data_IF_809557138029
#
_entry.id   IF_809557138029
#
_cell.length_a   1.000
_cell.length_b   1.000
_cell.length_c   1.000
_cell.angle_alpha   90.00
_cell.angle_beta   90.00
_cell.angle_gamma   90.00
#
_symmetry.space_group_name_H-M   'P 1'
#
loop_
_entity.id
_entity.type
_entity.pdbx_description
1 polymer ?
#
# COMPACT_ATOMS: atom_id res chain seq x y z
N UNK A 1 -19.49 -68.50 -57.89
CA UNK A 1 -18.87 -69.49 -56.99
C UNK A 1 -17.59 -68.56 -56.09
N UNK A 2 -18.06 -67.44 -55.28
CA UNK A 2 -17.06 -67.33 -53.98
C UNK A 2 -17.56 -66.42 -53.18
N UNK A 3 -17.67 -67.11 -51.99
CA UNK A 3 -18.24 -67.04 -51.00
C UNK A 3 -16.66 -66.65 -49.74
N UNK A 4 -17.31 -64.91 -49.04
CA UNK A 4 -16.35 -64.69 -48.17
C UNK A 4 -16.15 -65.10 -46.92
N UNK A 5 -14.90 -65.44 -46.39
CA UNK A 5 -14.62 -66.25 -44.99
C UNK A 5 -15.32 -65.33 -44.07
N UNK A 6 -15.08 -65.93 -42.81
CA UNK A 6 -15.75 -65.39 -41.50
C UNK A 6 -15.07 -64.44 -40.53
N UNK A 7 -15.74 -63.59 -40.08
CA UNK A 7 -14.76 -62.74 -39.26
C UNK A 7 -14.24 -63.63 -37.44
N UNK A 8 -13.26 -62.91 -37.27
CA UNK A 8 -11.75 -63.37 -36.18
C UNK A 8 -13.17 -62.99 -35.00
N UNK A 9 -12.36 -63.64 -33.79
CA UNK A 9 -12.86 -63.22 -32.65
C UNK A 9 -12.40 -61.94 -31.38
N UNK A 10 -12.78 -61.08 -30.82
CA UNK A 10 -12.49 -60.47 -30.07
C UNK A 10 -11.75 -60.90 -28.77
N UNK A 11 -10.56 -60.64 -28.26
CA UNK A 11 -10.26 -61.26 -27.21
C UNK A 11 -10.51 -60.56 -25.98
N UNK A 12 -11.36 -61.24 -24.72
CA UNK A 12 -11.89 -60.60 -23.42
C UNK A 12 -10.42 -60.60 -22.36
N UNK A 13 -10.22 -59.48 -22.45
CA UNK A 13 -9.56 -59.23 -21.26
C UNK A 13 -10.33 -59.11 -19.86
N UNK A 14 -9.41 -60.27 -19.16
CA UNK A 14 -9.91 -60.01 -17.43
C UNK A 14 -9.08 -59.45 -16.88
N UNK A 15 -9.54 -58.19 -16.13
CA UNK A 15 -8.93 -57.90 -15.47
C UNK A 15 -8.79 -58.38 -13.75
N UNK A 16 -7.40 -58.90 -13.71
CA UNK A 16 -6.69 -59.31 -12.51
C UNK A 16 -6.66 -58.06 -11.65
N UNK A 17 -7.61 -57.88 -9.96
CA UNK A 17 -7.38 -57.12 -9.52
C UNK A 17 -5.91 -57.49 -8.54
N UNK A 18 -5.02 -56.68 -8.48
CA UNK A 18 -4.08 -57.56 -7.25
C UNK A 18 -4.02 -56.66 -6.07
N UNK A 19 -4.53 -56.68 -4.24
CA UNK A 19 -4.30 -56.49 -3.84
C UNK A 19 -3.18 -55.57 -3.53
N UNK A 20 -2.78 -54.27 -3.58
CA UNK A 20 -2.02 -53.49 -3.37
C UNK A 20 -2.03 -52.48 -1.26
N UNK A 21 -1.14 -53.62 -0.92
CA UNK A 21 -0.95 -53.27 0.40
C UNK A 21 0.00 -52.01 0.32
N UNK A 22 -0.45 -50.42 0.48
CA UNK A 22 0.75 -49.55 0.52
C UNK A 22 0.53 -49.33 2.36
N UNK A 23 1.97 -49.37 2.65
CA UNK A 23 1.80 -48.93 4.52
C UNK A 23 1.08 -47.62 4.16
N UNK A 24 0.26 -47.49 5.52
CA UNK A 24 -0.42 -46.05 5.56
C UNK A 24 1.05 -46.19 7.00
N UNK A 25 1.51 -44.83 6.43
CA UNK A 25 2.84 -43.85 7.07
C UNK A 25 1.23 -43.08 7.98
N UNK A 26 0.81 -42.88 8.88
CA UNK A 26 0.61 -42.12 9.95
C UNK A 26 1.60 -41.05 9.58
N UNK A 27 1.55 -40.33 9.15
CA UNK A 27 2.02 -39.10 9.58
C UNK A 27 1.35 -38.45 10.86
N UNK A 28 1.62 -38.35 11.88
CA UNK A 28 1.72 -37.63 13.33
C UNK A 28 1.97 -36.58 12.80
N UNK A 29 0.76 -35.48 12.50
CA UNK A 29 1.16 -33.76 12.61
C UNK A 29 1.03 -33.55 14.29
N UNK A 30 2.28 -33.51 14.89
CA UNK A 30 2.02 -33.00 16.06
C UNK A 30 2.16 -31.54 15.84
N UNK A 31 1.20 -31.26 16.52
CA UNK A 31 0.21 -29.62 16.55
C UNK A 31 1.98 -29.11 17.48
N UNK A 32 2.34 -28.12 16.63
CA UNK A 32 2.62 -27.32 17.41
C UNK A 32 2.13 -26.10 18.27
N UNK A 33 1.79 -26.65 19.53
CA UNK A 33 1.22 -25.65 20.44
C UNK A 33 2.14 -25.13 20.75
N UNK A 34 2.21 -23.72 20.36
CA UNK A 34 3.14 -22.51 20.51
C UNK A 34 3.11 -22.27 22.15
N UNK A 35 3.58 -22.64 23.21
CA UNK A 35 3.44 -22.75 24.34
C UNK A 35 3.51 -20.99 24.79
N UNK A 36 2.26 -20.34 24.90
CA UNK A 36 2.19 -18.93 25.49
C UNK A 36 3.31 -18.90 26.42
N UNK A 37 4.40 -18.95 26.30
CA UNK A 37 5.26 -18.52 27.60
C UNK A 37 4.57 -16.56 28.21
N UNK A 38 3.87 -16.34 29.25
CA UNK A 38 2.66 -15.71 29.92
C UNK A 38 3.87 -14.43 29.83
N UNK A 39 4.68 -14.05 28.70
CA UNK A 39 5.64 -12.89 28.34
C UNK A 39 4.73 -11.80 27.19
N UNK A 40 3.99 -11.15 27.42
CA UNK A 40 3.41 -10.34 26.29
C UNK A 40 3.93 -10.17 25.00
N UNK A 41 3.90 -9.15 24.44
CA UNK A 41 4.93 -9.02 22.55
C UNK A 41 6.17 -8.63 23.08
N UNK A 42 7.42 -8.85 22.50
CA UNK A 42 8.36 -8.45 22.63
C UNK A 42 8.74 -6.88 21.85
N UNK A 43 9.99 -6.24 22.74
CA UNK A 43 9.91 -5.14 22.61
C UNK A 43 10.38 -5.13 21.01
N UNK A 44 9.84 -3.83 20.42
CA UNK A 44 10.33 -3.46 18.79
C UNK A 44 12.19 -2.79 19.12
N UNK A 45 12.63 -3.76 18.60
CA UNK A 45 14.50 -3.22 18.25
C UNK A 45 14.58 -3.21 16.58
N UNK A 46 15.57 -1.82 16.89
CA UNK A 46 16.01 -1.71 15.44
C UNK A 46 17.41 -1.20 15.52
N UNK A 47 18.11 -1.62 14.12
CA UNK A 47 19.19 -0.97 13.78
C UNK A 47 19.15 0.77 12.72
N UNK A 48 19.55 1.31 12.91
CA UNK A 48 18.67 2.64 12.04
C UNK A 48 20.43 2.93 11.09
N UNK A 49 20.04 3.11 9.82
CA UNK A 49 20.80 3.68 8.86
C UNK A 49 19.97 4.99 7.86
N UNK A 50 20.57 6.30 7.58
CA UNK A 50 20.29 7.01 6.83
C UNK A 50 20.81 6.54 5.63
N UNK A 51 20.08 6.41 4.56
CA UNK A 51 20.53 5.67 3.16
C UNK A 51 20.89 6.95 2.16
N UNK A 52 20.13 8.16 2.49
CA UNK A 52 20.53 9.28 1.64
C UNK A 52 20.06 10.91 2.40
N UNK A 53 20.86 11.82 1.86
CA UNK A 53 20.25 13.24 1.89
C UNK A 53 19.59 13.44 0.76
N UNK A 54 18.07 14.01 1.45
CA UNK A 54 17.33 14.11 0.07
C UNK A 54 16.33 15.71 0.37
N UNK A 55 15.60 16.05 -0.73
CA UNK A 55 15.08 17.72 -0.33
C UNK A 55 13.33 17.43 0.45
N UNK A 56 12.87 17.02 0.00
CA UNK A 56 11.54 16.75 0.66
C UNK A 56 11.10 15.19 1.38
N UNK A 57 11.21 14.44 -0.19
CA UNK A 57 10.76 13.25 0.48
C UNK A 57 9.68 12.99 0.43
N UNK A 58 8.65 12.75 -0.40
CA UNK A 58 7.03 13.04 -0.44
C UNK A 58 6.46 11.66 -0.41
N UNK A 59 6.65 10.48 -1.45
CA UNK A 59 5.93 9.62 -1.26
C UNK A 59 6.96 8.35 -1.30
N UNK A 60 6.73 7.54 -1.13
CA UNK A 60 7.75 5.91 -1.14
C UNK A 60 7.40 4.61 -1.94
N UNK A 61 7.50 3.70 -2.52
CA UNK A 61 7.22 2.60 -2.78
C UNK A 61 8.19 1.58 -2.13
N UNK A 62 7.76 0.09 -1.85
CA UNK A 62 9.04 -0.68 -1.90
C UNK A 62 8.66 -2.07 -2.88
N UNK A 63 9.29 -2.43 -3.60
CA UNK A 63 8.89 -2.72 -4.99
C UNK A 63 10.24 -3.23 -5.17
N UNK A 64 10.35 -4.78 -6.39
CA UNK A 64 11.69 -5.07 -7.25
C UNK A 64 11.56 -4.19 -8.72
N UNK A 65 12.59 -3.37 -9.03
CA UNK A 65 12.77 -2.17 -9.73
C UNK A 65 13.24 -3.25 -11.11
N UNK A 66 14.28 -3.88 -10.62
CA UNK A 66 15.26 -4.50 -11.88
C UNK A 66 14.96 -5.92 -12.02
N UNK A 67 13.94 -6.38 -11.26
CA UNK A 67 14.08 -8.50 -10.89
C UNK A 67 14.85 -9.07 -10.93
N UNK A 68 15.42 -8.33 -9.58
CA UNK A 68 16.97 -8.92 -9.21
C UNK A 68 16.11 -10.16 -8.25
N UNK A 69 14.99 -9.97 -7.52
CA UNK A 69 14.12 -10.26 -6.33
C UNK A 69 14.16 -9.99 -5.20
N UNK A 70 14.78 -8.64 -5.11
CA UNK A 70 14.96 -7.69 -4.12
C UNK A 70 14.45 -6.43 -3.84
N UNK A 71 14.16 -6.24 -2.67
CA UNK A 71 12.71 -5.16 -2.78
C UNK A 71 13.73 -3.57 -2.04
N UNK A 72 13.21 -2.89 -3.54
CA UNK A 72 14.33 -1.82 -3.36
C UNK A 72 13.58 -0.56 -2.80
N UNK A 73 14.00 0.84 -2.59
CA UNK A 73 12.92 1.56 -2.68
C UNK A 73 12.85 2.80 -3.62
N UNK A 74 11.43 3.22 -4.21
CA UNK A 74 11.45 4.42 -4.81
C UNK A 74 10.66 5.50 -4.59
N UNK A 75 11.49 6.19 -4.84
CA UNK A 75 10.90 7.98 -4.02
C UNK A 75 10.32 9.01 -4.74
N UNK A 76 9.88 9.62 -4.47
CA UNK A 76 9.37 11.08 -5.03
C UNK A 76 10.27 12.05 -4.30
N UNK A 77 11.50 12.63 -4.57
CA UNK A 77 11.76 13.77 -3.95
C UNK A 77 10.99 14.91 -4.88
N UNK A 78 11.62 16.19 -4.25
CA UNK A 78 10.83 17.53 -4.66
C UNK A 78 10.82 17.58 -6.57
N UNK A 79 12.24 17.64 -7.18
CA UNK A 79 12.40 17.43 -8.66
C UNK A 79 12.93 16.18 -9.42
N UNK A 80 12.96 15.41 -8.49
CA UNK A 80 13.30 14.32 -9.22
C UNK A 80 12.57 12.84 -8.37
N UNK A 81 12.39 11.86 -9.68
CA UNK A 81 11.69 11.00 -8.73
C UNK A 81 13.24 9.68 -9.41
N UNK A 82 13.49 8.97 -8.56
CA UNK A 82 14.62 7.92 -8.32
C UNK A 82 14.28 6.62 -7.17
N UNK A 83 15.08 5.52 -7.86
CA UNK A 83 14.72 5.12 -6.89
C UNK A 83 16.74 4.06 -6.29
N UNK A 84 16.74 3.32 -5.09
CA UNK A 84 17.71 2.45 -4.44
C UNK A 84 17.47 1.54 -4.38
N UNK A 85 19.10 1.26 -4.93
CA UNK A 85 18.67 -0.40 -5.65
C UNK A 85 19.70 -1.60 -4.04
N UNK A 86 18.92 -2.39 -3.87
CA UNK A 86 19.21 -3.30 -2.75
C UNK A 86 20.59 -4.01 -3.37
N UNK A 87 21.57 -4.49 -2.06
CA UNK A 87 22.01 -4.16 -0.95
C UNK A 87 22.60 -3.16 -0.74
N UNK A 88 22.86 -2.56 -1.77
CA UNK A 88 23.98 -1.39 -1.74
C UNK A 88 23.27 0.26 -1.51
N UNK A 89 22.24 0.16 -1.63
CA UNK A 89 21.37 1.65 -1.65
C UNK A 89 21.45 2.89 -2.24
N UNK A 90 22.33 1.78 -3.72
CA UNK A 90 22.40 3.03 -4.84
C UNK A 90 21.45 3.58 -5.34
N UNK A 91 21.82 4.83 -5.55
CA UNK A 91 20.60 5.95 -6.31
C UNK A 91 20.65 5.94 -7.81
N UNK A 92 19.60 5.91 -8.34
CA UNK A 92 19.63 5.25 -9.73
C UNK A 92 18.51 6.77 -10.39
N UNK A 93 18.81 7.92 -10.93
CA UNK A 93 17.64 8.40 -11.42
C UNK A 93 16.48 7.90 -12.62
N UNK A 94 15.05 8.07 -12.13
CA UNK A 94 14.06 7.92 -13.11
C UNK A 94 13.79 8.57 -14.08
N UNK A 95 13.51 9.96 -13.23
CA UNK A 95 13.55 11.48 -13.74
C UNK A 95 13.63 12.64 -13.45
N UNK A 96 13.39 13.56 -13.82
CA UNK A 96 13.41 14.85 -13.26
C UNK A 96 12.46 16.16 -13.66
N UNK A 97 12.47 16.94 -13.44
CA UNK A 97 12.25 18.21 -13.78
C UNK A 97 10.63 18.22 -14.66
N UNK A 98 10.17 16.81 -14.21
CA UNK A 98 8.29 16.89 -14.91
C UNK A 98 7.46 18.22 -14.92
N UNK A 99 7.53 18.85 -13.82
CA UNK A 99 6.97 19.83 -13.69
C UNK A 99 7.41 20.98 -12.83
N UNK A 100 7.18 22.47 -13.08
CA UNK A 100 7.55 23.56 -12.11
C UNK A 100 7.28 23.36 -11.17
N UNK A 101 6.47 22.74 -10.75
CA UNK A 101 6.47 22.74 -9.11
C UNK A 101 7.01 21.52 -8.31
N UNK A 102 6.53 21.06 -7.03
CA UNK A 102 7.12 20.01 -6.34
C UNK A 102 6.41 18.49 -7.34
N UNK A 103 7.08 17.60 -6.73
CA UNK A 103 6.55 16.17 -7.01
C UNK A 103 5.40 15.64 -5.72
N UNK A 104 4.55 14.96 -5.60
CA UNK A 104 3.78 14.83 -4.41
C UNK A 104 3.30 13.28 -4.67
N UNK A 105 3.43 12.77 -5.56
CA UNK A 105 2.87 11.16 -5.26
C UNK A 105 3.76 10.38 -6.18
N UNK A 106 3.64 9.48 -5.68
CA UNK A 106 4.37 7.81 -6.71
C UNK A 106 3.89 6.56 -6.73
N UNK A 107 3.35 5.51 -7.61
CA UNK A 107 2.98 4.33 -7.35
C UNK A 107 4.19 3.60 -8.10
N UNK A 108 4.39 2.38 -7.58
CA UNK A 108 5.02 1.35 -8.14
C UNK A 108 4.88 -0.19 -7.71
N UNK A 109 4.42 -1.01 -9.14
CA UNK A 109 3.88 -2.57 -8.89
C UNK A 109 4.15 -3.32 -10.41
N UNK A 110 4.42 -4.09 -10.48
CA UNK A 110 4.27 -5.55 -11.56
C UNK A 110 3.51 -5.69 -11.74
N UNK A 111 2.51 -4.75 -12.69
CA UNK A 111 1.33 -4.81 -13.32
C UNK A 111 1.56 -5.76 -14.68
N UNK A 112 2.62 -5.98 -15.43
CA UNK A 112 2.39 -7.28 -16.70
C UNK A 112 3.14 -8.51 -16.46
N UNK A 113 3.67 -9.33 -15.19
CA UNK A 113 3.88 -9.97 -15.06
C UNK A 113 5.27 -10.61 -15.19
N UNK A 114 6.16 -9.90 -15.39
CA UNK A 114 7.74 -9.55 -15.95
C UNK A 114 8.71 -10.01 -14.65
N UNK A 115 8.22 -9.24 -13.37
CA UNK A 115 8.77 -9.63 -12.21
C UNK A 115 9.49 -7.92 -12.20
N UNK A 116 9.25 -7.35 -12.93
CA UNK A 116 9.70 -6.08 -12.54
C UNK A 116 8.51 -5.23 -12.33
N UNK A 117 8.77 -3.55 -11.33
CA UNK A 117 7.86 -2.70 -11.16
C UNK A 117 7.81 -2.00 -12.32
N UNK A 118 6.11 -1.39 -12.60
CA UNK A 118 6.11 -0.55 -13.35
C UNK A 118 5.52 0.57 -12.56
N UNK A 119 6.39 2.22 -13.14
CA UNK A 119 5.95 3.08 -12.37
C UNK A 119 5.03 4.24 -13.14
N UNK A 120 4.35 4.77 -11.91
CA UNK A 120 3.39 6.19 -12.15
C UNK A 120 3.81 7.54 -11.16
N UNK A 121 3.97 8.50 -11.27
CA UNK A 121 4.15 9.58 -10.63
C UNK A 121 3.64 10.54 -11.08
N UNK A 122 3.59 11.71 -10.19
CA UNK A 122 2.57 12.77 -9.92
C UNK A 122 2.85 14.13 -9.49
N UNK A 123 2.71 15.09 -9.86
CA UNK A 123 3.25 16.30 -8.89
C UNK A 123 2.42 17.55 -9.98
N UNK A 124 3.36 19.00 -9.72
CA UNK A 124 2.72 20.26 -9.95
C UNK A 124 1.76 20.57 -8.84
N UNK A 125 2.21 20.37 -7.32
CA UNK A 125 1.78 20.89 -6.17
C UNK A 125 1.78 22.34 -5.77
N UNK A 126 0.43 22.29 -5.70
CA UNK A 126 0.05 24.31 -5.19
C UNK A 126 -1.29 23.96 -4.48
N UNK A 127 -1.31 24.08 -3.05
CA UNK A 127 -2.44 23.37 -2.21
C UNK A 127 -3.27 24.67 -2.68
N UNK A 128 -2.74 25.82 -2.90
CA UNK A 128 -4.04 27.06 -2.99
C UNK A 128 -4.53 26.82 -4.53
N UNK A 129 -4.19 25.95 -5.54
CA UNK A 129 -4.71 25.86 -7.01
C UNK A 129 -5.40 24.73 -6.83
N UNK A 130 -7.24 25.10 -7.88
CA UNK A 130 -7.99 23.84 -8.01
C UNK A 130 -8.51 24.01 -8.95
N UNK A 131 -7.93 24.71 -9.96
CA UNK A 131 -8.45 24.73 -11.29
C UNK A 131 -7.50 24.34 -12.42
N UNK A 132 -6.54 24.62 -12.60
CA UNK A 132 -5.60 24.34 -13.14
C UNK A 132 -3.77 23.50 -12.85
N UNK A 133 -3.74 22.95 -11.67
CA UNK A 133 -2.55 22.40 -11.54
C UNK A 133 -2.98 21.23 -11.32
N UNK A 134 -1.57 20.24 -10.85
CA UNK A 134 -1.53 18.66 -10.98
C UNK A 134 -0.64 18.27 -11.99
N UNK A 135 -0.52 17.24 -12.30
CA UNK A 135 0.41 16.24 -13.26
C UNK A 135 0.41 14.76 -12.94
N UNK A 136 0.58 14.44 -13.98
CA UNK A 136 0.10 12.86 -13.46
C UNK A 136 1.06 12.10 -15.09
N UNK A 137 2.21 11.44 -14.84
CA UNK A 137 2.64 10.09 -15.75
C UNK A 137 3.31 8.90 -15.38
N UNK A 138 2.72 8.33 -16.65
CA UNK A 138 3.64 7.34 -16.46
C UNK A 138 4.94 7.19 -17.24
N UNK A 139 6.01 6.34 -16.07
CA UNK A 139 7.21 6.32 -17.07
C UNK A 139 7.40 5.08 -17.50
N UNK A 140 7.58 5.25 -18.88
CA UNK A 140 8.23 3.96 -19.70
C UNK A 140 9.49 3.45 -19.45
N UNK A 141 9.13 2.48 -18.94
CA UNK A 141 10.84 1.94 -18.75
C UNK A 141 11.43 1.42 -19.48
N UNK A 142 12.82 1.68 -19.45
CA UNK A 142 14.06 1.12 -20.58
C UNK A 142 13.88 -0.46 -20.12
N UNK A 143 14.91 -1.41 -21.24
CA UNK A 143 15.47 -2.74 -20.24
C UNK A 143 16.29 -3.11 -19.13
N UNK A 144 17.52 -1.24 -19.32
CA UNK A 144 17.78 -1.63 -18.34
C UNK A 144 17.49 -0.56 -17.59
N UNK A 145 16.88 -1.16 -16.50
CA UNK A 145 15.89 0.01 -15.47
C UNK A 145 16.85 0.89 -14.45
N UNK A 146 18.53 0.73 -14.58
CA UNK A 146 19.14 2.13 -13.64
C UNK A 146 19.20 3.06 -14.80
N UNK A 147 19.00 3.17 -16.11
CA UNK A 147 18.69 4.42 -16.84
C UNK A 147 17.44 5.38 -16.37
N UNK A 148 17.17 6.23 -17.04
CA UNK A 148 15.96 7.51 -16.50
C UNK A 148 14.71 6.57 -17.45
N UNK A 149 13.90 6.96 -17.21
CA UNK A 149 12.44 6.36 -18.32
C UNK A 149 12.03 7.22 -19.06
N UNK A 150 11.09 7.14 -19.73
CA UNK A 150 10.79 8.26 -20.79
C UNK A 150 9.49 8.86 -19.89
N UNK A 151 9.14 9.54 -19.87
CA UNK A 151 7.83 10.29 -19.08
C UNK A 151 6.60 10.32 -19.91
N UNK A 152 5.49 9.92 -20.21
CA UNK A 152 4.28 9.87 -20.75
C UNK A 152 3.38 10.49 -20.07
N UNK A 153 3.00 11.83 -20.42
CA UNK A 153 2.04 12.48 -19.57
C UNK A 153 0.83 11.77 -19.60
N UNK A 154 -0.06 11.79 -18.57
CA UNK A 154 -1.29 11.04 -18.49
C UNK A 154 -2.53 12.31 -18.50
N UNK A 155 -3.79 12.54 -18.55
CA UNK A 155 -4.67 13.39 -17.93
C UNK A 155 -4.62 13.63 -16.51
N UNK A 156 -4.90 14.57 -15.88
CA UNK A 156 -5.54 15.04 -14.61
C UNK A 156 -6.00 15.57 -14.65
N UNK A 157 -6.67 15.49 -12.87
CA UNK A 157 -7.62 16.37 -12.24
C UNK A 157 -6.49 17.52 -11.64
N UNK A 158 -7.19 18.64 -11.34
CA UNK A 158 -6.24 19.84 -10.59
C UNK A 158 -6.62 19.21 -9.21
N UNK A 159 -5.03 19.50 -8.31
CA UNK A 159 -5.07 18.96 -6.91
C UNK A 159 -4.51 17.30 -7.23
N UNK A 160 -4.05 17.06 -8.01
CA UNK A 160 -3.39 15.29 -7.77
C UNK A 160 -2.84 15.24 -6.79
N UNK A 161 -3.09 14.35 -5.96
CA UNK A 161 -1.93 13.86 -4.72
C UNK A 161 -1.71 12.74 -4.31
N UNK A 162 -2.44 11.30 -4.48
CA UNK A 162 -2.32 10.19 -4.44
C UNK A 162 -2.65 9.46 -5.58
N UNK A 163 -1.92 8.20 -5.91
CA UNK A 163 -2.01 7.38 -6.43
C UNK A 163 -1.59 5.73 -6.07
N UNK A 164 -2.47 4.53 -7.05
CA UNK A 164 -2.35 3.47 -6.33
C UNK A 164 -1.93 2.42 -7.93
N UNK A 165 -1.32 1.81 -8.36
CA UNK A 165 -1.42 0.45 -9.11
C UNK A 165 -2.92 -0.78 -8.22
N UNK A 166 -4.14 -0.82 -8.65
CA UNK A 166 -5.30 -1.44 -8.21
C UNK A 166 -5.49 -2.53 -8.98
N UNK A 167 -5.22 -3.83 -8.34
CA UNK A 167 -5.76 -5.10 -9.13
C UNK A 167 -7.40 -4.82 -9.07
N UNK A 168 -7.41 -5.30 -10.67
CA UNK A 168 -8.88 -5.01 -11.25
C UNK A 168 -9.34 -6.59 -11.19
N UNK A 169 -9.22 -7.96 -11.01
CA UNK A 169 -9.10 -9.05 -11.40
C UNK A 169 -7.99 -9.92 -12.25
N UNK A 170 -8.92 -10.98 -13.12
CA UNK A 170 -7.45 -11.63 -14.23
C UNK A 170 -7.97 -11.64 -15.51
N UNK A 171 -7.18 -11.89 -15.95
CA UNK A 171 -7.78 -11.85 -17.73
C UNK A 171 -7.40 -13.55 -18.14
N UNK A 172 -8.12 -13.73 -19.65
CA UNK A 172 -8.11 -15.02 -19.70
C UNK A 172 -7.24 -16.11 -19.73
N UNK A 173 -5.95 -15.71 -19.81
CA UNK A 173 -4.71 -16.14 -19.39
C UNK A 173 -4.88 -16.47 -17.77
N UNK A 174 -5.15 -15.83 -16.94
CA UNK A 174 -5.14 -15.87 -15.76
C UNK A 174 -4.21 -15.12 -15.08
N UNK A 175 -3.75 -14.15 -15.67
CA UNK A 175 -2.76 -13.09 -15.37
C UNK A 175 -3.84 -12.00 -14.83
N UNK A 176 -3.37 -11.26 -13.89
CA UNK A 176 -3.18 -9.81 -13.19
C UNK A 176 -3.65 -9.10 -13.82
N UNK A 177 -4.50 -8.14 -13.60
CA UNK A 177 -4.96 -7.08 -14.32
C UNK A 177 -4.88 -5.64 -13.41
N UNK A 178 -4.66 -4.69 -13.79
CA UNK A 178 -4.67 -3.17 -12.80
C UNK A 178 -5.29 -2.71 -13.82
N UNK A 179 -5.48 -1.23 -13.03
CA UNK A 179 -5.96 0.04 -13.04
C UNK A 179 -4.64 1.35 -12.26
N UNK A 180 -4.44 1.90 -12.72
CA UNK A 180 -3.51 3.03 -12.08
C UNK A 180 -5.27 3.76 -11.28
N UNK A 181 -5.40 4.23 -10.31
CA UNK A 181 -6.11 5.21 -9.56
C UNK A 181 -5.57 6.13 -8.96
N UNK A 182 -6.19 7.48 -9.29
CA UNK A 182 -5.30 8.76 -8.94
C UNK A 182 -6.01 9.33 -8.40
N UNK A 183 -6.03 10.46 -7.21
CA UNK A 183 -6.63 10.75 -6.18
C UNK A 183 -6.13 12.58 -6.20
N UNK A 184 -7.07 13.05 -6.52
CA UNK A 184 -6.71 14.54 -5.95
C UNK A 184 -7.01 14.89 -4.40
N UNK A 185 -6.67 15.53 -3.58
CA UNK A 185 -6.49 15.75 -2.53
C UNK A 185 -8.11 17.19 -2.78
N UNK A 186 -8.34 17.47 -3.20
CA UNK A 186 -10.17 18.74 -3.61
C UNK A 186 -10.41 18.22 -4.83
N UNK A 187 -11.64 18.83 -4.84
CA UNK A 187 -12.72 18.80 -6.78
C UNK A 187 -12.41 20.32 -7.09
N UNK A 188 -12.42 19.99 -8.57
CA UNK A 188 -12.19 21.17 -9.43
C UNK A 188 -12.90 22.48 -8.84
N UNK A 189 -12.05 23.68 -8.51
CA UNK A 189 -12.79 24.84 -8.82
C UNK A 189 -13.48 24.80 -6.82
N UNK A 190 -13.36 23.83 -6.09
CA UNK A 190 -12.97 23.95 -4.53
C UNK A 190 -12.75 25.05 -3.95
N UNK A 191 -12.64 25.85 -2.78
CA UNK A 191 -12.14 26.60 -1.99
C UNK A 191 -12.05 26.02 -0.83
N UNK A 192 -10.06 25.65 -0.34
CA UNK A 192 -10.18 25.26 1.10
C UNK A 192 -11.29 23.72 1.67
N UNK A 193 -11.37 23.24 0.08
CA UNK A 193 -12.23 22.05 0.36
C UNK A 193 -13.93 21.78 0.53
N UNK A 194 -14.05 23.46 0.06
CA UNK A 194 -15.59 23.63 0.45
C UNK A 194 -15.85 23.57 -1.49
N UNK A 195 -17.00 23.22 -1.94
CA UNK A 195 -17.11 23.45 -3.17
C UNK A 195 -17.91 21.94 -3.72
N UNK A 196 -17.30 21.55 -5.22
CA UNK A 196 -17.27 20.21 -5.70
C UNK A 196 -16.29 19.07 -4.97
N UNK A 197 -17.05 17.85 -5.21
CA UNK A 197 -16.18 16.79 -4.71
C UNK A 197 -14.63 16.88 -5.24
N UNK A 198 -13.94 15.69 -5.33
CA UNK A 198 -12.70 15.34 -5.99
C UNK A 198 -12.93 14.17 -6.76
N UNK A 199 -12.49 14.50 -8.09
CA UNK A 199 -12.81 12.83 -9.03
C UNK A 199 -11.97 12.34 -8.31
N UNK A 200 -11.73 11.02 -7.87
CA UNK A 200 -10.94 9.84 -7.97
C UNK A 200 -11.34 9.22 -9.26
N UNK A 201 -9.88 8.82 -10.07
CA UNK A 201 -10.41 8.39 -11.74
C UNK A 201 -9.36 7.20 -11.48
N UNK A 202 -10.15 6.14 -12.34
CA UNK A 202 -8.98 4.65 -12.45
C UNK A 202 -8.97 4.98 -14.20
N UNK A 203 -7.39 4.89 -14.28
CA UNK A 203 -6.94 4.86 -15.34
C UNK A 203 -6.45 3.41 -16.44
N UNK A 204 -7.16 3.05 -16.96
CA UNK A 204 -6.67 1.74 -18.22
C UNK A 204 -5.36 2.16 -18.74
N UNK A 205 -4.71 1.32 -18.33
CA UNK A 205 -3.47 1.17 -19.69
C UNK A 205 -3.43 0.61 -20.50
N UNK A 206 -3.36 0.86 -21.68
CA UNK A 206 -3.68 0.44 -22.63
C UNK A 206 -2.08 -0.51 -23.61
N UNK A 207 -2.49 -1.18 -24.18
CA UNK A 207 -0.61 -2.18 -24.42
C UNK A 207 0.42 -1.35 -25.21
N UNK A 208 -0.22 -0.42 -25.74
CA UNK A 208 0.60 0.72 -26.48
C UNK A 208 0.71 1.74 -25.65
N UNK A 209 1.22 2.25 -24.36
CA UNK A 209 1.13 3.14 -23.48
C UNK A 209 1.59 4.31 -23.91
N UNK A 210 1.74 4.73 -25.00
CA UNK A 210 1.64 6.47 -25.86
C UNK A 210 0.30 6.24 -26.35
N UNK A 211 -1.06 5.57 -25.96
CA UNK A 211 -1.99 6.06 -26.64
C UNK A 211 -2.78 6.69 -25.42
N UNK A 212 -3.89 7.36 -25.77
CA UNK A 212 -4.74 7.86 -24.89
C UNK A 212 -5.82 6.30 -23.65
N UNK A 213 -5.21 6.84 -22.69
CA UNK A 213 -5.69 6.05 -21.43
C UNK A 213 -6.65 6.42 -20.85
N UNK A 214 -7.94 5.38 -21.09
CA UNK A 214 -9.62 5.50 -20.90
C UNK A 214 -9.49 5.93 -19.37
N UNK A 215 -10.09 6.78 -19.09
CA UNK A 215 -10.46 7.49 -17.27
C UNK A 215 -12.23 6.66 -17.45
N UNK A 216 -12.39 6.41 -15.78
CA UNK A 216 -13.79 5.98 -15.49
C UNK A 216 -13.85 6.95 -13.72
N UNK A 217 -14.78 7.18 -13.73
CA UNK A 217 -15.05 7.60 -12.37
C UNK A 217 -15.06 6.14 -11.17
N UNK A 218 -14.38 6.38 -10.26
CA UNK A 218 -14.49 5.95 -9.12
C UNK A 218 -15.61 6.48 -8.25
N UNK A 219 -15.68 7.54 -7.53
CA UNK A 219 -16.37 8.55 -6.87
C UNK A 219 -16.14 10.17 -7.43
N UNK A 220 -16.70 11.22 -6.84
CA UNK A 220 -16.72 12.55 -6.75
C UNK A 220 -17.67 12.97 -5.54
N UNK A 221 -17.72 12.73 -4.96
CA UNK A 221 -18.09 12.97 -3.68
C UNK A 221 -17.50 13.87 -2.63
N UNK A 222 -16.32 13.41 -2.75
CA UNK A 222 -15.21 13.13 -1.74
C UNK A 222 -14.78 14.52 -1.68
N UNK A 223 -14.30 15.02 -0.12
CA UNK A 223 -13.38 16.40 0.22
C UNK A 223 -11.63 16.32 1.06
N UNK A 224 -11.19 16.80 1.20
CA UNK A 224 -10.12 17.08 1.84
C UNK A 224 -9.56 15.67 1.78
N UNK A 225 -9.31 14.78 1.01
CA UNK A 225 -9.14 13.56 0.72
C UNK A 225 -7.20 13.25 1.04
N UNK A 226 -6.39 12.98 1.73
CA UNK A 226 -5.35 13.55 1.89
C UNK A 226 -4.88 11.71 1.56
N UNK A 227 -5.02 10.50 2.02
CA UNK A 227 -4.74 9.20 1.81
C UNK A 227 -5.69 7.82 1.12
N UNK A 228 -5.11 7.28 0.87
CA UNK A 228 -6.14 6.00 0.64
C UNK A 228 -5.41 4.43 0.32
N UNK A 229 -5.52 2.97 0.51
CA UNK A 229 -5.36 2.46 0.43
C UNK A 229 -5.47 0.84 0.25
N UNK A 230 -5.26 0.37 -0.69
CA UNK A 230 -5.66 -0.80 -1.81
C UNK A 230 -5.77 -1.92 -0.53
N UNK A 231 -7.02 -2.65 -0.46
CA UNK A 231 -7.43 -3.65 0.33
C UNK A 231 -8.05 -4.78 -0.52
N UNK A 232 -7.68 -5.60 0.01
CA UNK A 232 -8.62 -7.19 -0.23
C UNK A 232 -9.07 -7.70 0.99
N UNK A 233 -10.61 -7.58 0.71
CA UNK A 233 -10.89 -7.83 2.29
C UNK A 233 -12.76 -8.70 2.20
N UNK A 234 -12.60 -9.39 1.22
CA UNK A 234 -13.76 -10.35 1.07
C UNK A 234 -12.77 -11.51 0.03
N UNK A 235 -11.71 -11.73 -0.34
CA UNK A 235 -10.36 -12.26 -0.95
C UNK A 235 -11.19 -13.13 -2.09
N UNK A 236 -11.29 -12.43 -3.19
CA UNK A 236 -11.54 -12.30 -4.49
C UNK A 236 -10.69 -12.00 -5.17
N UNK A 237 -10.18 -12.18 -6.78
CA UNK A 237 -9.33 -11.91 -7.23
C UNK A 237 -8.96 -10.40 -7.60
N UNK A 238 -10.18 -9.71 -7.66
CA UNK A 238 -9.84 -7.82 -7.25
C UNK A 238 -9.39 -7.39 -6.13
N UNK A 239 -9.01 -5.77 -5.98
CA UNK A 239 -8.61 -5.26 -5.16
C UNK A 239 -9.91 -4.08 -4.36
N UNK A 240 -10.04 -4.08 -3.39
CA UNK A 240 -10.73 -2.71 -2.91
C UNK A 240 -9.65 -1.55 -2.48
N UNK A 241 -10.37 -0.80 -2.02
CA UNK A 241 -9.80 0.58 -1.59
C UNK A 241 -10.46 1.00 -0.27
N UNK A 242 -9.66 1.76 0.88
CA UNK A 242 -10.19 2.21 1.92
C UNK A 242 -10.00 3.55 1.65
N UNK A 243 -10.43 4.46 1.66
CA UNK A 243 -10.51 6.57 1.29
C UNK A 243 -10.68 7.38 2.64
N UNK A 244 -9.53 7.51 2.94
CA UNK A 244 -9.59 8.99 3.81
C UNK A 244 -10.27 10.33 3.64
N UNK A 245 -11.41 10.74 4.02
CA UNK A 245 -11.53 11.68 3.58
C UNK A 245 -12.56 12.98 4.72
N UNK A 246 -12.74 14.13 4.13
CA UNK A 246 -13.75 15.32 4.72
C UNK A 246 -14.69 14.78 5.38
N UNK A 247 -15.13 13.45 4.70
CA UNK A 247 -16.60 12.59 4.70
C UNK A 247 -16.44 11.70 6.01
N UNK A 248 -15.01 11.02 6.42
CA UNK A 248 -14.67 10.24 6.87
C UNK A 248 -14.01 9.25 6.22
N UNK A 249 -14.07 7.90 6.28
CA UNK A 249 -13.22 6.63 6.13
C UNK A 249 -14.46 5.92 4.87
N UNK A 250 -14.11 5.47 3.45
CA UNK A 250 -15.29 4.98 2.83
C UNK A 250 -14.36 3.71 2.48
N UNK A 251 -15.16 2.65 2.42
CA UNK A 251 -14.36 1.18 1.34
C UNK A 251 -15.40 1.37 0.30
N UNK A 252 -14.55 1.06 -0.97
CA UNK A 252 -14.98 1.03 -2.01
C UNK A 252 -14.24 -0.43 -2.85
N UNK A 253 -15.63 -1.05 -2.88
CA UNK A 253 -15.69 -2.57 -3.26
C UNK A 253 -16.17 -2.68 -5.09
N UNK A 254 -15.23 -3.52 -5.65
CA UNK A 254 -15.45 -3.48 -7.12
C UNK A 254 -16.11 -4.73 -7.29
N UNK A 255 -17.28 -4.59 -7.90
CA UNK A 255 -18.31 -5.56 -8.42
C UNK A 255 -18.46 -5.21 -9.88
N UNK A 256 -17.39 -6.19 -10.90
CA UNK A 256 -17.52 -5.80 -12.09
C UNK A 256 -16.83 -4.90 -12.54
N UNK A 257 -17.55 -4.14 -13.20
CA UNK A 257 -17.61 -2.47 -13.45
C UNK A 257 -17.60 -1.66 -12.75
N UNK A 258 -18.28 -2.11 -11.69
CA UNK A 258 -18.75 -0.59 -10.80
C UNK A 258 -18.31 -0.79 -9.26
N UNK A 259 -17.55 0.57 -8.93
CA UNK A 259 -17.16 0.66 -7.44
C UNK A 259 -18.86 0.72 -6.68
N UNK A 260 -18.81 -0.17 -5.47
CA UNK A 260 -19.99 0.34 -4.22
C UNK A 260 -19.44 0.84 -3.20
N UNK A 261 -19.59 1.61 -2.71
CA UNK A 261 -19.44 2.63 -1.81
C UNK A 261 -19.64 2.54 -0.43
N UNK A 262 -19.20 2.06 0.64
CA UNK A 262 -19.30 1.83 2.17
C UNK A 262 -18.85 2.72 2.99
N UNK A 263 -19.62 3.82 3.95
CA UNK A 263 -19.38 4.87 5.01
C UNK A 263 -18.66 4.26 5.89
N UNK A 264 -17.69 3.70 6.26
CA UNK A 264 -16.74 2.89 7.55
C UNK A 264 -16.77 4.00 8.82
N UNK A 265 -16.30 5.36 8.58
CA UNK A 265 -16.56 6.28 9.90
C UNK A 265 -17.00 7.62 9.19
N UNK A 266 -17.74 8.75 10.38
CA UNK A 266 -17.85 9.61 9.77
C UNK A 266 -16.61 11.01 10.24
N UNK A 267 -15.88 10.58 10.84
CA UNK A 267 -14.54 10.79 11.26
C UNK A 267 -13.79 11.22 10.24
N UNK A 268 -13.47 12.68 9.58
CA UNK A 268 -12.40 13.35 9.15
C UNK A 268 -11.50 12.83 9.39
N UNK A 269 -10.69 11.86 8.60
CA UNK A 269 -9.24 11.33 8.75
C UNK A 269 -8.66 12.12 7.51
N UNK A 270 -7.13 11.75 7.29
CA UNK A 270 -6.41 12.35 6.19
C UNK A 270 -5.56 10.94 5.99
N UNK A 271 -4.99 10.25 7.31
CA UNK A 271 -4.11 8.61 6.46
C UNK A 271 -5.42 7.80 6.98
N UNK A 272 -4.79 6.50 6.26
CA UNK A 272 -5.77 5.52 6.87
C UNK A 272 -4.55 4.33 6.39
N UNK A 273 -4.81 2.99 7.11
CA UNK A 273 -4.44 1.71 7.15
C UNK A 273 -5.47 0.68 7.45
N UNK A 274 -5.25 -0.83 7.26
CA UNK A 274 -5.83 -1.69 7.66
C UNK A 274 -4.91 -2.69 8.36
N UNK A 275 -5.51 -3.70 9.49
CA UNK A 275 -4.31 -4.69 9.75
C UNK A 275 -5.49 -5.71 10.74
N UNK A 276 -4.83 -6.14 11.34
CA UNK A 276 -5.59 -7.40 12.07
C UNK A 276 -4.89 -7.35 13.85
N UNK A 277 -6.30 -7.48 14.82
CA UNK A 277 -5.69 -7.58 15.77
C UNK A 277 -5.46 -8.90 16.32
N UNK A 278 -4.98 -9.33 17.36
CA UNK A 278 -4.87 -10.72 18.13
C UNK A 278 -5.72 -11.85 17.89
N UNK A 279 -7.08 -11.16 18.60
CA UNK A 279 -8.33 -11.79 18.39
C UNK A 279 -8.47 -11.96 16.68
N UNK A 280 -7.94 -11.98 15.45
CA UNK A 280 -8.53 -12.09 13.85
C UNK A 280 -9.27 -10.86 13.64
N UNK A 281 -9.94 -10.26 14.50
CA UNK A 281 -10.54 -9.11 14.15
C UNK A 281 -10.05 -7.82 13.42
N UNK A 282 -10.07 -7.84 12.08
CA UNK A 282 -10.06 -6.27 11.17
C UNK A 282 -10.20 -4.89 11.89
N UNK A 283 -9.03 -4.21 11.84
CA UNK A 283 -9.06 -2.82 12.24
C UNK A 283 -8.61 -1.95 11.41
N UNK A 284 -9.21 -0.88 11.03
CA UNK A 284 -8.53 0.54 10.64
C UNK A 284 -7.91 0.89 11.71
N UNK A 285 -6.80 2.22 11.07
CA UNK A 285 -6.26 3.13 11.63
C UNK A 285 -6.17 4.12 11.32
N UNK A 286 -6.35 5.58 11.35
CA UNK A 286 -6.32 6.89 10.82
C UNK A 286 -5.68 8.12 11.55
N UNK A 287 -5.20 9.02 10.72
CA UNK A 287 -4.65 10.17 11.48
C UNK A 287 -5.68 11.23 11.37
N UNK A 288 -6.26 11.95 12.48
CA UNK A 288 -7.93 12.53 12.20
C UNK A 288 -7.09 14.40 12.76
N UNK A 289 -8.04 15.29 12.02
CA UNK A 289 -7.95 15.55 10.72
C UNK A 289 -6.83 14.95 9.71
N UNK A 290 -7.59 15.50 8.79
CA UNK A 290 -5.78 16.02 7.55
C UNK A 290 -4.91 16.57 8.67
N UNK A 291 -3.69 16.20 8.42
CA UNK A 291 -2.93 16.45 8.75
C UNK A 291 -2.55 16.59 10.65
N UNK A 292 -3.85 15.96 11.02
CA UNK A 292 -4.69 16.26 12.33
C UNK A 292 -3.49 15.76 13.47
N UNK A 293 -3.61 15.83 14.94
CA UNK A 293 -3.39 15.53 16.04
C UNK A 293 -3.68 14.12 16.83
N UNK A 294 -4.77 13.47 16.19
CA UNK A 294 -5.34 12.70 16.76
C UNK A 294 -4.56 11.03 15.41
N UNK A 295 -4.01 9.99 16.42
CA UNK A 295 -4.72 8.64 15.81
C UNK A 295 -5.44 7.84 16.33
N UNK A 296 -6.41 7.12 15.60
CA UNK A 296 -7.64 6.42 16.30
C UNK A 296 -7.56 5.08 15.53
N UNK A 297 -7.86 3.87 16.32
CA UNK A 297 -8.25 2.83 15.96
C UNK A 297 -9.32 2.43 16.05
N UNK A 298 -10.10 1.76 15.11
CA UNK A 298 -11.63 1.60 14.72
C UNK A 298 -11.34 -0.32 14.37
N UNK A 299 -12.54 -0.71 14.96
CA UNK A 299 -12.55 -2.22 14.94
C UNK A 299 -13.85 -2.48 13.99
N UNK A 300 -13.93 -3.34 13.40
CA UNK A 300 -14.72 -4.03 12.56
C UNK A 300 -15.79 -4.69 13.52
N UNK A 301 -17.31 -4.10 13.02
CA UNK A 301 -18.38 -4.73 13.70
C UNK A 301 -18.30 -6.15 13.21
N UNK A 302 -19.51 -6.57 14.42
CA UNK A 302 -20.06 -7.99 13.83
C UNK A 302 -21.09 -7.94 13.09
N UNK A 303 -21.56 -6.83 12.29
CA UNK A 303 -22.72 -6.88 11.48
C UNK A 303 -22.53 -5.76 10.86
N UNK A 304 -23.61 -5.24 9.52
CA UNK A 304 -23.48 -4.42 8.94
C UNK A 304 -23.34 -2.74 9.55
N UNK A 305 -22.33 -1.56 9.71
CA UNK A 305 -22.74 -0.31 10.13
C UNK A 305 -21.52 0.28 9.97
N UNK A 306 -21.03 1.30 10.07
CA UNK A 306 -20.42 2.40 10.95
C UNK A 306 -19.53 1.68 11.93
N UNK A 307 -18.14 1.94 11.68
CA UNK A 307 -17.22 1.53 12.44
C UNK A 307 -16.71 2.32 13.95
N UNK A 308 -16.88 1.83 15.10
CA UNK A 308 -16.90 2.28 16.45
C UNK A 308 -15.59 2.76 16.66
N UNK A 309 -15.06 4.01 17.70
CA UNK A 309 -13.57 4.04 17.60
C UNK A 309 -13.53 2.72 18.77
N UNK A 310 -12.43 2.44 18.86
CA UNK A 310 -12.00 1.46 19.49
C UNK A 310 -10.74 1.81 20.45
N UNK A 311 -9.94 2.65 20.35
CA UNK A 311 -8.96 3.39 20.96
C UNK A 311 -8.74 4.27 20.15
N UNK A 312 -7.89 5.55 21.16
CA UNK A 312 -7.13 7.11 20.61
C UNK A 312 -5.55 6.42 20.74
N UNK A 313 -4.85 5.89 19.96
CA UNK A 313 -3.56 5.75 20.33
C UNK A 313 -2.59 6.80 20.77
N UNK A 314 -3.13 8.14 20.39
CA UNK A 314 -2.81 9.35 20.84
C UNK A 314 -3.67 10.81 20.07
N UNK A 315 -3.39 11.67 21.27
CA UNK A 315 -4.16 13.04 20.63
C UNK A 315 -2.96 14.11 20.70
N UNK A 316 -1.68 13.54 20.61
CA UNK A 316 -0.48 14.85 20.50
C UNK A 316 0.02 14.75 19.39
N UNK A 317 -0.39 14.26 18.58
CA UNK A 317 0.58 14.36 17.05
C UNK A 317 0.17 15.95 16.78
N UNK A 318 1.82 16.43 16.22
CA UNK A 318 1.71 17.56 15.42
C UNK A 318 1.71 17.74 13.77
N UNK A 319 0.84 18.03 13.30
CA UNK A 319 1.10 17.40 11.77
C UNK A 319 1.21 15.89 11.47
N UNK A 320 0.12 15.33 11.80
CA UNK A 320 0.36 13.50 11.43
C UNK A 320 0.15 13.47 10.40
N UNK A 321 0.66 12.43 9.42
CA UNK A 321 1.24 12.49 8.22
C UNK A 321 1.32 10.96 7.86
N UNK A 322 1.90 9.54 8.82
CA UNK A 322 2.38 8.92 7.94
C UNK A 322 1.99 7.58 8.80
N UNK A 323 1.22 6.59 8.18
CA UNK A 323 0.82 5.45 8.95
C UNK A 323 1.62 4.12 8.00
N UNK A 324 2.12 3.43 8.56
CA UNK A 324 2.11 1.70 8.41
C UNK A 324 1.81 0.90 9.27
N UNK A 325 1.39 -0.23 8.67
CA UNK A 325 1.17 -1.51 9.74
C UNK A 325 1.28 -2.57 9.18
N UNK A 326 1.53 -3.72 9.97
CA UNK A 326 2.23 -5.19 9.66
C UNK A 326 2.52 -5.71 11.05
N UNK A 327 3.09 -6.63 11.06
CA UNK A 327 3.38 -7.80 11.61
C UNK A 327 4.78 -7.59 12.27
N UNK A 328 5.50 -6.79 12.46
CA UNK A 328 7.08 -6.47 12.83
C UNK A 328 7.34 -6.94 14.22
N UNK A 329 6.83 -7.64 14.90
CA UNK A 329 7.16 -8.37 16.27
C UNK A 329 6.71 -9.95 15.66
N UNK A 330 6.43 -10.81 15.09
CA UNK A 330 6.19 -11.77 14.11
C UNK A 330 5.22 -12.76 15.17
N UNK A 331 4.34 -11.86 15.93
CA UNK A 331 3.15 -12.15 16.89
C UNK A 331 1.95 -12.52 16.20
N UNK A 332 1.46 -12.56 14.49
CA UNK A 332 0.52 -12.78 14.29
C UNK A 332 -0.70 -11.73 14.48
N UNK A 333 -0.20 -10.50 14.34
CA UNK A 333 -1.33 -9.42 14.74
C UNK A 333 -0.06 -8.11 14.39
N UNK A 334 -1.44 -7.25 13.39
CA UNK A 334 -0.01 -6.12 13.44
C UNK A 334 0.07 -4.93 14.72
N UNK A 335 1.07 -4.51 14.28
CA UNK A 335 1.31 -3.45 14.87
C UNK A 335 1.24 -1.75 14.09
N UNK A 336 1.18 -0.53 14.92
CA UNK A 336 0.73 0.56 13.84
C UNK A 336 1.76 1.86 14.50
N UNK A 337 2.67 1.56 13.25
CA UNK A 337 3.50 2.87 12.86
C UNK A 337 2.91 4.05 12.56
N UNK A 338 3.10 5.06 13.43
CA UNK A 338 2.37 7.12 13.46
C UNK A 338 3.43 7.45 13.26
N UNK A 339 3.59 8.52 12.39
CA UNK A 339 4.55 9.75 11.98
C UNK A 339 3.82 10.74 11.76
N UNK A 340 4.88 11.81 12.37
CA UNK A 340 4.18 13.11 12.37
C UNK A 340 5.57 14.19 12.24
N UNK A 341 4.97 15.34 11.04
CA UNK A 341 6.63 16.10 10.34
C UNK A 341 6.31 17.39 11.57
N UNK A 342 5.37 17.98 12.69
CA UNK A 342 5.74 19.07 13.11
C UNK A 342 5.97 20.12 12.14
N UNK A 343 5.54 20.49 11.38
CA UNK A 343 5.64 21.23 10.32
C UNK A 343 4.69 22.83 10.31
N UNK A 344 3.81 22.70 10.17
CA UNK A 344 2.62 23.56 10.38
C UNK A 344 2.56 23.65 11.96
N UNK A 345 2.28 23.27 12.67
CA UNK A 345 2.48 23.70 13.66
C UNK A 345 4.04 22.74 14.63
N UNK A 346 4.35 23.74 14.75
CA UNK A 346 6.07 23.98 15.26
C UNK A 346 5.66 22.50 16.28
N UNK A 347 6.99 22.19 16.38
CA UNK A 347 7.23 20.88 17.97
C UNK A 347 8.37 20.30 16.49
N UNK A 348 8.28 18.88 18.13
CA UNK A 348 9.29 18.03 18.02
C UNK A 348 8.57 16.90 16.74
N UNK A 349 8.97 16.17 15.95
CA UNK A 349 8.51 15.39 14.80
C UNK A 349 8.48 14.15 15.58
N UNK A 350 8.23 13.07 15.43
CA UNK A 350 8.56 11.84 15.42
C UNK A 350 8.02 10.35 15.14
N UNK A 351 8.35 9.41 14.97
CA UNK A 351 8.09 8.02 14.96
C UNK A 351 7.00 7.05 15.98
N UNK A 352 6.08 6.70 16.47
CA UNK A 352 5.98 6.04 17.56
C UNK A 352 5.27 4.57 16.86
N UNK A 353 5.24 3.32 17.42
CA UNK A 353 5.01 1.81 16.87
C UNK A 353 4.63 1.71 17.99
N UNK A 354 2.67 1.34 17.85
CA UNK A 354 2.04 0.94 19.14
C UNK A 354 1.51 -0.89 18.90
N UNK A 355 1.87 -1.28 20.06
CA UNK A 355 1.62 -3.03 20.43
C UNK A 355 0.32 -3.39 20.83
N UNK A 356 -0.66 -3.84 20.19
CA UNK A 356 -1.82 -4.15 21.15
C UNK A 356 -1.41 -5.52 22.04
N UNK A 357 -1.47 -5.10 23.28
CA UNK A 357 -1.57 -5.74 24.53
C UNK A 357 -1.95 -6.86 25.28
N UNK A 358 -3.58 -6.93 24.31
CA UNK A 358 -5.01 -7.61 24.74
C UNK A 358 -5.49 -8.26 23.11
N UNK A 359 -5.74 -9.25 23.74
CA UNK A 359 -6.66 -9.62 22.01
C UNK A 359 -7.61 -8.85 21.42
N UNK A 360 -8.45 -8.13 22.11
CA UNK A 360 -9.50 -7.15 21.50
C UNK A 360 -8.87 -5.53 21.46
N UNK A 361 -7.26 -5.61 22.24
CA UNK A 361 -6.84 -4.41 21.49
C UNK A 361 -7.10 -3.27 22.35
N UNK A 362 -7.57 -3.13 23.38
CA UNK A 362 -7.99 -1.92 24.59
C UNK A 362 -7.08 -1.21 25.24
N UNK A 363 -5.89 -2.05 25.21
CA UNK A 363 -4.51 -1.80 25.78
C UNK A 363 -3.65 -1.77 24.90
N UNK A 364 -2.66 -0.54 24.98
CA UNK A 364 -1.38 -0.82 24.08
C UNK A 364 -0.08 -0.23 24.72
N UNK A 365 0.93 -0.89 24.01
CA UNK A 365 2.41 -0.30 24.00
C UNK A 365 2.58 0.69 23.45
N UNK A 366 3.56 1.98 23.56
CA UNK A 366 3.74 2.54 22.79
C UNK A 366 5.15 2.71 23.09
N UNK A 367 6.06 2.29 21.52
CA UNK A 367 7.73 2.40 21.42
C UNK A 367 8.43 3.25 20.41
N UNK A 368 9.05 4.12 21.25
CA UNK A 368 9.73 5.07 20.83
C UNK A 368 10.59 4.88 19.75
N UNK A 369 10.10 5.38 18.17
CA UNK A 369 11.09 4.56 16.91
C UNK A 369 11.90 5.87 16.45
N UNK A 370 11.62 7.12 16.82
CA UNK A 370 12.30 8.38 16.18
C UNK A 370 11.34 9.64 16.87
N UNK A 371 12.09 10.41 17.09
CA UNK A 371 11.83 11.98 17.64
C UNK A 371 12.76 12.45 16.37
N UNK A 372 13.13 13.91 17.28
CA UNK A 372 13.56 14.87 16.18
C UNK A 372 14.68 14.37 14.85
N UNK A 373 14.91 13.39 14.72
CA UNK A 373 16.09 13.10 13.63
C UNK A 373 15.21 12.47 12.14
N UNK A 374 14.37 12.62 12.16
CA UNK A 374 12.99 12.11 10.92
C UNK A 374 11.81 12.66 11.27
N UNK A 375 12.12 14.10 10.55
CA UNK A 375 10.40 14.62 10.26
C UNK A 375 9.82 13.84 8.94
N UNK A 376 8.95 13.10 9.52
CA UNK A 376 8.67 11.78 8.31
C UNK A 376 7.24 12.26 7.68
N UNK A 377 7.30 12.16 6.32
CA UNK A 377 6.79 12.42 5.56
C UNK A 377 5.38 11.36 4.66
N UNK A 378 6.43 10.20 4.62
CA UNK A 378 5.66 8.83 4.06
C UNK A 378 6.43 7.98 4.91
N UNK A 379 5.92 6.64 5.23
CA UNK A 379 6.07 5.44 5.70
C UNK A 379 5.86 4.51 5.15
N UNK A 380 6.76 3.60 4.81
CA UNK A 380 6.32 2.06 4.52
C UNK A 380 7.70 1.03 4.96
N UNK A 381 6.40 -0.53 5.16
CA UNK A 381 7.31 -1.62 5.74
C UNK A 381 7.05 -2.33 4.77
N UNK A 382 8.15 -3.39 5.09
CA UNK A 382 8.73 -4.55 4.29
C UNK A 382 9.75 -5.29 4.71
N UNK A 383 9.80 -6.63 4.93
CA UNK A 383 11.02 -6.90 4.52
C UNK A 383 12.65 -6.68 3.49
N UNK A 384 12.89 -5.38 3.97
CA UNK A 384 14.13 -4.90 2.75
C UNK A 384 15.42 -5.79 3.16
N UNK A 385 15.57 -6.50 3.94
CA UNK A 385 16.90 -7.37 3.96
C UNK A 385 17.28 -8.62 3.58
N UNK A 386 16.12 -9.02 3.53
CA UNK A 386 15.30 -10.95 3.30
C UNK A 386 15.76 -11.39 4.47
N UNK A 387 15.44 -11.20 6.09
CA UNK A 387 16.19 -11.57 6.98
C UNK A 387 14.52 -11.93 7.63
N UNK A 388 13.56 -12.21 6.72
CA UNK A 388 12.13 -12.42 7.53
C UNK A 388 11.40 -11.46 8.48
N UNK A 389 11.89 -10.42 8.55
CA UNK A 389 11.86 -9.00 9.56
C UNK A 389 11.03 -8.03 8.89
N UNK A 390 10.27 -7.57 9.14
CA UNK A 390 9.74 -6.11 8.43
C UNK A 390 10.22 -5.39 9.26
N UNK A 391 10.86 -4.27 8.36
CA UNK A 391 11.78 -3.12 8.25
C UNK A 391 10.73 -2.17 7.75
N UNK A 392 11.20 -0.81 9.01
CA UNK A 392 10.33 0.62 8.57
C UNK A 392 11.46 1.32 7.66
N UNK A 393 10.55 1.69 6.46
CA UNK A 393 11.29 3.09 5.36
C UNK A 393 10.97 4.36 5.50
N UNK A 394 11.29 5.24 5.99
CA UNK A 394 10.71 6.52 6.67
C UNK A 394 11.38 7.72 5.23
N UNK A 395 10.54 8.32 4.82
CA UNK A 395 11.05 9.79 3.74
C UNK A 395 10.69 10.72 4.79
N UNK A 396 11.66 12.05 5.05
CA UNK A 396 11.17 13.03 5.51
C UNK A 396 11.59 14.32 4.94
N UNK A 397 10.81 15.11 5.26
CA UNK A 397 10.96 16.55 4.72
C UNK A 397 11.65 17.44 4.98
N UNK A 398 11.32 18.21 6.45
CA UNK A 398 12.41 18.52 6.99
C UNK A 398 13.39 18.18 7.10
N UNK A 399 13.88 17.40 8.23
CA UNK A 399 15.16 16.66 8.76
C UNK A 399 16.10 16.01 7.11
N UNK A 400 15.17 16.16 5.61
CA UNK A 400 15.99 15.98 4.46
C UNK A 400 16.79 14.56 4.46
N UNK A 401 16.27 13.54 4.80
CA UNK A 401 16.88 12.21 4.81
C UNK A 401 15.85 10.68 4.52
N UNK A 402 16.44 9.97 4.42
CA UNK A 402 15.71 8.53 3.97
C UNK A 402 16.74 7.83 4.79
N UNK A 403 15.46 7.17 5.49
CA UNK A 403 15.64 6.37 6.67
C UNK A 403 15.58 4.90 6.38
N UNK A 404 16.10 3.74 7.33
CA UNK A 404 15.72 2.72 7.25
C UNK A 404 16.21 2.10 8.94
N UNK A 405 15.04 1.33 9.23
CA UNK A 405 15.03 1.30 10.59
C UNK A 405 14.67 -0.36 10.45
N UNK A 406 15.81 -0.99 10.32
CA UNK A 406 15.92 -2.84 10.38
C UNK A 406 15.88 -3.21 11.72
N UNK A 407 14.64 -3.99 11.77
CA UNK A 407 14.00 -5.31 12.63
C UNK A 407 15.14 -5.94 13.05
N UNK A 408 15.54 -5.56 14.27
CA UNK A 408 16.35 -6.52 14.99
C UNK A 408 15.21 -6.96 16.27
N UNK A 409 14.30 -7.38 16.42
CA UNK A 409 13.98 -8.10 17.47
C UNK A 409 14.19 -9.72 17.23
N UNK A 410 14.16 -9.97 18.64
CA UNK A 410 14.38 -11.66 18.51
C UNK A 410 13.29 -12.72 19.03
#
# INVERSE_FOLDING_TARGET
>A
MMLLPPALPHPSFTMRVLPSTLPLALLFLLPFAAASNGQGPPEFRFDITEIDQIDVGYGLQLTDVNGDGKTDIVLADKKTFQWYENPTWKKHLLAENLTQRDNVCLTARDIDGDGKCEIAVGGQWNYRESVKDGAVFYLDAPNERTQTWKPIRLHNEPSTHRMHWVKTGMDASGQATYQLLVKPLRGKGSVDGDGPGLKLLAYQRPQDPTQPWKQTIVCDFLHLSHNFHPVNWDDDPEEEIIVAAKEGVWHFDRVGNKWNATQLTDQFAGEIRDGQLPNGKRFIVTVEPKHGHRAAVYVQPEGNGRWEPLKVLSDQLKDGHALAVADYLGVGSDQIVVGWRAMNTPGVPGIRLFTPLDQQGKAWRETIVSDARVAVEDIKAADVNHDGKIDIVAAARQTKNLVIFFNTTE
#
